data_IF_783463866044
#
_entry.id   IF_783463866044
#
_cell.length_a   1.000
_cell.length_b   1.000
_cell.length_c   1.000
_cell.angle_alpha   90.00
_cell.angle_beta   90.00
_cell.angle_gamma   90.00
#
_symmetry.space_group_name_H-M   'P 1'
#
loop_
_entity.id
_entity.type
_entity.pdbx_description
1 polymer ?
#
# COMPACT_ATOMS: atom_id res chain seq x y z
N UNK A 1 -17.30 -54.55 -11.30
CA UNK A 1 -16.82 -53.01 -11.43
C UNK A 1 -17.02 -52.47 -10.32
N UNK A 2 -15.15 -52.10 -10.55
CA UNK A 2 -14.76 -51.15 -9.20
C UNK A 2 -15.21 -49.94 -9.26
N UNK A 3 -15.03 -49.02 -8.00
CA UNK A 3 -15.30 -47.50 -8.67
C UNK A 3 -13.86 -47.01 -9.30
N UNK A 4 -14.32 -46.26 -10.08
CA UNK A 4 -12.52 -45.56 -10.57
C UNK A 4 -12.25 -44.54 -9.77
N UNK A 5 -10.83 -44.64 -9.24
CA UNK A 5 -9.96 -43.68 -8.20
C UNK A 5 -10.31 -42.69 -8.84
N UNK A 6 -10.26 -41.35 -7.57
CA UNK A 6 -10.48 -40.27 -7.46
C UNK A 6 -8.85 -39.50 -7.99
N UNK A 7 -8.63 -38.47 -8.69
CA UNK A 7 -7.17 -38.09 -9.03
C UNK A 7 -6.50 -38.05 -7.61
N UNK A 8 -5.18 -38.18 -7.73
CA UNK A 8 -4.19 -37.75 -6.06
C UNK A 8 -4.58 -36.29 -5.86
N UNK A 9 -4.84 -35.43 -4.67
CA UNK A 9 -5.04 -34.32 -4.54
C UNK A 9 -3.59 -33.87 -4.02
N UNK A 10 -3.64 -32.95 -4.67
CA UNK A 10 -1.98 -31.86 -4.14
C UNK A 10 -2.26 -31.72 -2.52
N UNK A 11 -1.28 -32.54 -1.62
CA UNK A 11 -1.41 -32.52 -0.88
C UNK A 11 -0.79 -30.83 0.19
N UNK A 12 0.22 -30.48 -0.74
CA UNK A 12 0.74 -29.34 -0.45
C UNK A 12 0.64 -28.04 -1.39
N UNK A 13 -0.12 -26.95 -0.97
CA UNK A 13 -0.51 -25.98 -1.15
C UNK A 13 1.03 -25.21 -1.18
N UNK A 14 1.67 -24.15 -2.46
CA UNK A 14 2.65 -23.85 -2.65
C UNK A 14 2.75 -22.69 -2.05
N UNK A 15 3.44 -22.18 -0.90
CA UNK A 15 3.49 -21.26 -0.22
C UNK A 15 4.61 -20.04 -0.82
N UNK A 16 3.49 -18.88 -1.57
CA UNK A 16 3.93 -17.96 -2.36
C UNK A 16 4.83 -17.05 -2.10
N UNK A 17 6.08 -16.67 -2.19
CA UNK A 17 6.27 -15.30 -1.33
C UNK A 17 5.47 -14.19 -1.66
N UNK A 18 4.95 -13.33 -1.07
CA UNK A 18 4.31 -12.07 -1.55
C UNK A 18 5.64 -11.19 -2.12
N UNK A 19 5.22 -10.31 -3.46
CA UNK A 19 6.32 -9.95 -4.06
C UNK A 19 6.46 -8.62 -3.27
N UNK A 20 8.38 -8.66 -2.77
CA UNK A 20 8.43 -7.15 -1.54
C UNK A 20 8.77 -6.40 -2.71
N UNK A 21 8.48 -6.01 -4.31
CA UNK A 21 8.53 -5.15 -4.61
C UNK A 21 7.32 -4.52 -5.64
N UNK A 22 6.70 -3.28 -6.22
CA UNK A 22 5.59 -3.05 -5.96
C UNK A 22 4.41 -2.56 -5.49
N UNK A 23 2.81 -3.17 -6.27
CA UNK A 23 1.57 -2.61 -4.88
C UNK A 23 1.48 -3.40 -4.84
N UNK A 24 2.16 -3.98 -3.23
CA UNK A 24 1.85 -4.88 -2.32
C UNK A 24 1.20 -4.54 -0.69
N UNK A 25 0.39 -5.55 -0.22
CA UNK A 25 -0.44 -4.50 1.27
C UNK A 25 0.44 -4.20 2.08
N UNK A 26 1.86 -4.20 2.17
CA UNK A 26 2.47 -3.79 3.17
C UNK A 26 3.28 -2.23 2.74
N UNK A 27 3.15 -2.03 0.91
CA UNK A 27 3.59 -0.86 1.06
C UNK A 27 2.59 0.06 0.36
N UNK A 28 1.41 -0.38 0.26
CA UNK A 28 0.25 0.70 0.98
C UNK A 28 0.02 1.38 1.69
N UNK A 29 0.14 0.47 2.84
CA UNK A 29 -0.27 0.79 4.04
C UNK A 29 0.96 1.37 4.59
N UNK A 30 2.10 1.85 4.03
CA UNK A 30 3.54 2.32 4.57
C UNK A 30 3.16 3.94 3.94
N UNK A 31 2.87 3.82 2.46
CA UNK A 31 2.59 4.58 1.63
C UNK A 31 1.39 5.52 2.30
N UNK A 32 0.39 5.03 2.41
CA UNK A 32 -0.77 5.88 3.57
C UNK A 32 -0.46 6.51 5.10
N UNK A 33 0.08 5.49 5.67
CA UNK A 33 0.90 6.84 6.68
C UNK A 33 1.98 7.65 6.70
N UNK A 34 2.54 7.36 5.42
CA UNK A 34 3.25 8.50 4.75
C UNK A 34 2.61 9.64 4.38
N UNK A 35 1.22 9.36 3.97
CA UNK A 35 0.50 10.39 3.23
C UNK A 35 -0.42 11.27 4.72
N UNK A 36 -0.83 10.29 5.58
CA UNK A 36 -1.33 11.16 6.59
C UNK A 36 -0.38 12.06 7.38
N UNK A 37 0.87 11.46 7.44
CA UNK A 37 2.12 12.85 8.10
C UNK A 37 1.96 13.57 7.54
N UNK A 38 2.27 12.97 5.79
CA UNK A 38 2.02 14.42 5.11
C UNK A 38 1.45 15.31 5.06
N UNK A 39 0.22 15.29 5.00
CA UNK A 39 -1.21 15.83 5.11
C UNK A 39 -1.05 16.54 6.50
N UNK A 40 -0.91 16.19 7.56
CA UNK A 40 -1.01 17.32 9.06
C UNK A 40 0.65 17.85 9.20
N UNK A 41 1.37 17.23 8.42
CA UNK A 41 2.84 18.61 8.56
C UNK A 41 2.20 19.92 6.93
N UNK A 42 1.99 19.39 6.18
CA UNK A 42 0.90 20.10 5.13
C UNK A 42 0.46 21.48 5.83
N UNK A 43 -0.63 21.07 6.75
CA UNK A 43 -1.72 21.90 7.74
C UNK A 43 -0.80 22.69 8.82
N UNK A 44 0.31 21.93 9.33
CA UNK A 44 1.23 23.05 10.35
C UNK A 44 1.77 23.72 9.76
N UNK A 45 2.52 23.66 8.67
CA UNK A 45 3.46 24.76 7.73
C UNK A 45 2.05 25.52 7.78
N UNK A 46 1.30 25.50 7.00
CA UNK A 46 0.16 26.60 6.37
C UNK A 46 -0.59 27.59 7.68
N UNK A 47 -0.37 26.70 8.58
CA UNK A 47 -0.75 27.49 9.90
C UNK A 47 0.36 28.13 10.64
N UNK A 48 1.52 27.95 10.40
CA UNK A 48 2.42 28.87 10.86
C UNK A 48 2.70 29.47 10.25
N UNK A 49 3.07 29.29 8.61
CA UNK A 49 3.93 30.32 7.75
C UNK A 49 2.40 31.14 7.48
N UNK A 50 1.25 31.19 7.35
CA UNK A 50 0.23 31.68 6.67
C UNK A 50 0.02 32.13 5.11
N UNK A 51 0.70 31.17 5.22
CA UNK A 51 0.72 30.77 3.53
C UNK A 51 0.81 29.36 2.83
N UNK A 52 -0.41 28.91 1.77
CA UNK A 52 -0.84 27.90 1.30
C UNK A 52 0.41 27.41 1.10
N UNK A 53 0.35 26.07 0.84
CA UNK A 53 1.70 25.19 0.01
C UNK A 53 1.46 25.27 -1.41
N UNK A 54 0.55 25.61 -1.61
CA UNK A 54 0.28 25.56 -3.53
C UNK A 54 1.13 26.64 -3.82
N UNK A 55 1.26 27.68 -2.85
CA UNK A 55 1.86 29.49 -3.24
C UNK A 55 3.23 28.94 -3.26
N UNK A 56 4.09 27.78 -3.00
CA UNK A 56 5.25 27.52 -3.12
C UNK A 56 5.83 26.38 -4.33
N UNK A 57 4.59 26.45 -4.77
CA UNK A 57 4.43 25.27 -6.07
C UNK A 57 4.42 26.41 -7.25
N UNK A 58 4.48 27.69 -7.00
CA UNK A 58 4.03 28.51 -8.11
C UNK A 58 3.11 28.64 -8.78
N UNK A 59 2.17 28.13 -8.14
CA UNK A 59 0.19 28.27 -8.50
C UNK A 59 -0.42 29.34 -8.39
N UNK A 60 0.01 30.17 -7.73
CA UNK A 60 -0.50 31.43 -7.52
C UNK A 60 0.64 32.73 -7.25
#
# INVERSE_FOLDING_TARGET
MAPPQSPPQPSVTPQLDEPKFGFHRYAERLNGRAAMVGFVLMLVIEAVTGQGVLSWLGSI
#
